data_IF_179842217856
#
_entry.id   IF_179842217856
#
_cell.length_a   1.000
_cell.length_b   1.000
_cell.length_c   1.000
_cell.angle_alpha   90.00
_cell.angle_beta   90.00
_cell.angle_gamma   90.00
#
_symmetry.space_group_name_H-M   'P 1'
#
loop_
_entity.id
_entity.type
_entity.pdbx_description
1 polymer ?
#
# COMPACT_ATOMS: atom_id res chain seq x y z
N UNK A 1 36.36 -24.70 -70.55
CA UNK A 1 37.12 -23.26 -70.28
C UNK A 1 36.34 -22.65 -69.60
N UNK A 2 37.37 -22.34 -68.49
CA UNK A 2 36.42 -20.70 -67.70
C UNK A 2 35.46 -21.12 -66.56
N UNK A 3 35.88 -21.30 -65.52
CA UNK A 3 36.40 -20.94 -64.13
C UNK A 3 35.17 -19.68 -63.67
N UNK A 4 35.63 -20.06 -62.10
CA UNK A 4 35.13 -18.76 -61.07
C UNK A 4 33.98 -19.19 -60.83
N UNK A 5 33.73 -19.32 -59.17
CA UNK A 5 34.04 -18.85 -58.51
C UNK A 5 33.01 -17.81 -57.57
N UNK A 6 32.40 -17.61 -56.59
CA UNK A 6 31.75 -16.95 -55.68
C UNK A 6 31.16 -17.76 -54.70
N UNK A 7 32.04 -17.29 -53.60
CA UNK A 7 31.16 -17.00 -52.09
C UNK A 7 30.50 -16.34 -51.84
N UNK A 8 29.47 -16.30 -51.32
CA UNK A 8 28.16 -15.90 -50.93
C UNK A 8 28.38 -15.94 -49.30
N UNK A 9 28.96 -14.87 -48.46
CA UNK A 9 28.76 -14.25 -47.34
C UNK A 9 27.19 -14.56 -46.64
N UNK A 10 27.49 -15.12 -45.81
CA UNK A 10 25.97 -14.93 -44.60
C UNK A 10 25.95 -13.63 -43.88
N UNK A 11 25.07 -12.41 -43.89
CA UNK A 11 25.46 -11.38 -42.71
C UNK A 11 24.87 -11.85 -41.97
N UNK A 12 25.79 -12.03 -40.23
CA UNK A 12 25.67 -11.86 -39.68
C UNK A 12 24.43 -11.04 -38.50
N UNK A 13 23.22 -11.35 -38.54
CA UNK A 13 22.57 -10.52 -37.57
C UNK A 13 22.53 -10.57 -36.32
N UNK A 14 23.19 -9.44 -35.85
CA UNK A 14 23.47 -9.28 -34.20
C UNK A 14 22.38 -8.52 -34.16
N UNK A 15 21.34 -9.28 -32.92
CA UNK A 15 20.28 -8.44 -31.98
C UNK A 15 20.83 -7.11 -31.48
N UNK A 16 20.82 -6.08 -31.55
CA UNK A 16 21.16 -5.11 -30.16
C UNK A 16 20.22 -5.62 -28.44
N UNK A 17 21.07 -5.44 -27.97
CA UNK A 17 21.08 -5.85 -26.33
C UNK A 17 20.58 -4.29 -25.95
N UNK A 18 19.14 -5.16 -25.79
CA UNK A 18 17.86 -3.91 -25.07
C UNK A 18 18.13 -3.59 -23.39
N UNK A 19 19.42 -2.99 -23.06
CA UNK A 19 19.07 -2.91 -21.90
C UNK A 19 18.18 -2.19 -20.95
N UNK A 20 17.45 -2.32 -20.06
CA UNK A 20 16.59 -2.08 -18.87
C UNK A 20 16.52 -0.41 -19.33
N UNK A 21 15.23 -0.29 -18.46
CA UNK A 21 14.77 0.86 -17.25
C UNK A 21 13.75 2.03 -18.32
N UNK A 22 12.38 1.56 -17.74
CA UNK A 22 11.36 3.13 -17.70
C UNK A 22 10.58 1.91 -16.51
N UNK A 23 10.89 2.87 -15.36
CA UNK A 23 10.34 2.53 -14.10
C UNK A 23 9.49 4.65 -14.61
N UNK A 24 8.41 4.34 -14.68
CA UNK A 24 7.98 6.02 -13.90
C UNK A 24 6.55 5.99 -14.95
N UNK A 25 5.55 5.39 -14.60
CA UNK A 25 3.91 5.70 -15.02
C UNK A 25 4.05 6.24 -13.98
N UNK A 26 4.55 7.94 -13.90
CA UNK A 26 3.83 9.32 -12.74
C UNK A 26 2.34 9.12 -14.01
N UNK A 27 1.43 8.93 -13.09
CA UNK A 27 -0.38 9.30 -13.58
C UNK A 27 0.05 10.40 -12.62
N UNK A 28 -0.18 11.66 -13.10
CA UNK A 28 -0.19 13.15 -12.31
C UNK A 28 -1.89 13.08 -13.04
N UNK A 29 -3.08 13.59 -12.14
CA UNK A 29 -4.18 14.77 -12.40
C UNK A 29 -5.16 14.87 -11.42
N UNK A 30 -4.96 14.69 -10.56
CA UNK A 30 -5.67 14.94 -9.32
C UNK A 30 -4.53 15.29 -7.92
N UNK A 31 -4.61 16.76 -7.20
CA UNK A 31 -3.12 16.94 -6.34
C UNK A 31 -4.90 16.04 -4.84
N UNK A 32 -4.23 14.58 -4.82
CA UNK A 32 -4.81 13.79 -3.90
C UNK A 32 -4.50 14.78 -2.46
N UNK A 33 -5.12 14.87 -1.62
CA UNK A 33 -4.89 15.42 -0.39
C UNK A 33 -3.99 14.67 0.47
N UNK A 34 -2.47 15.48 0.76
CA UNK A 34 -1.56 14.89 1.23
C UNK A 34 -1.21 13.21 1.11
N UNK A 35 -2.15 12.18 1.02
CA UNK A 35 -1.84 10.64 0.90
C UNK A 35 -0.88 10.47 -0.42
N UNK A 36 0.17 9.82 0.42
CA UNK A 36 1.23 8.95 -0.16
C UNK A 36 1.02 7.61 -0.92
N UNK A 37 0.89 6.77 -2.14
CA UNK A 37 1.06 5.88 -2.20
C UNK A 37 1.97 4.79 -1.34
N UNK A 38 1.22 3.63 -0.66
CA UNK A 38 2.36 2.87 -0.37
C UNK A 38 2.74 1.27 -1.24
N UNK A 39 1.52 1.16 -1.91
CA UNK A 39 1.47 0.28 -2.82
C UNK A 39 0.01 -0.64 -2.17
N UNK A 40 0.45 -2.35 -2.93
CA UNK A 40 -0.13 -3.16 -2.59
C UNK A 40 -0.16 -3.98 -1.68
N UNK A 41 -1.00 -4.54 -0.14
CA UNK A 41 -1.03 -5.06 0.45
C UNK A 41 -2.05 -5.87 0.81
N UNK A 42 -1.79 -7.22 1.58
CA UNK A 42 -3.16 -8.47 1.58
C UNK A 42 -3.64 -8.28 2.69
N UNK A 43 -5.31 -8.39 2.60
CA UNK A 43 -6.15 -8.71 4.26
C UNK A 43 -5.44 -9.87 4.24
N UNK A 44 -5.52 -10.31 6.15
CA UNK A 44 -5.34 -11.38 6.90
C UNK A 44 -5.71 -12.52 6.08
N UNK A 45 -4.91 -13.82 6.70
CA UNK A 45 -5.28 -15.48 6.34
C UNK A 45 -5.65 -15.91 7.69
N UNK A 46 -7.15 -16.72 8.24
CA UNK A 46 -8.09 -16.59 7.22
C UNK A 46 -8.50 -14.82 6.82
N UNK A 47 -9.00 -14.72 5.71
CA UNK A 47 -10.06 -14.05 6.01
C UNK A 47 -11.49 -14.14 6.47
N UNK A 48 -12.00 -13.03 7.13
CA UNK A 48 -13.38 -12.62 7.68
C UNK A 48 -13.43 -11.30 8.10
N UNK A 49 -14.42 -10.89 6.96
CA UNK A 49 -14.73 -9.50 6.68
C UNK A 49 -15.16 -8.97 8.14
N UNK A 50 -16.09 -9.88 8.90
CA UNK A 50 -16.07 -9.12 10.03
C UNK A 50 -15.49 -9.47 11.24
N UNK A 51 -14.35 -9.85 11.15
CA UNK A 51 -13.87 -10.66 12.38
C UNK A 51 -12.24 -9.71 12.44
N UNK A 52 -11.86 -10.09 11.53
CA UNK A 52 -10.51 -9.28 10.95
C UNK A 52 -10.43 -9.13 9.46
N UNK A 53 -10.08 -7.82 9.63
CA UNK A 53 -9.68 -6.76 8.20
C UNK A 53 -8.39 -6.10 8.60
N UNK A 54 -7.68 -6.07 7.64
CA UNK A 54 -6.56 -5.52 7.39
C UNK A 54 -6.90 -3.53 8.02
N UNK A 55 -7.47 -2.88 7.29
CA UNK A 55 -8.11 -1.89 7.23
C UNK A 55 -9.44 -1.61 8.13
N UNK A 56 -9.79 -1.84 9.36
CA UNK A 56 -11.06 -2.13 9.99
C UNK A 56 -11.96 -0.83 10.55
N UNK A 57 -11.60 0.46 10.32
CA UNK A 57 -11.63 1.34 11.40
C UNK A 57 -13.16 2.00 10.79
N UNK A 58 -12.97 2.56 9.50
CA UNK A 58 -14.07 3.07 8.67
C UNK A 58 -14.85 2.61 7.37
N UNK A 59 -15.39 2.41 6.97
CA UNK A 59 -16.05 2.16 5.09
C UNK A 59 -17.02 2.37 4.44
N UNK A 60 -17.08 2.68 3.06
CA UNK A 60 -17.96 3.32 2.29
C UNK A 60 -18.90 1.86 1.83
N UNK A 61 -18.79 0.85 2.46
CA UNK A 61 -19.32 -0.39 1.36
C UNK A 61 -18.90 -0.11 0.14
N UNK A 62 -19.72 -0.90 -0.89
CA UNK A 62 -19.49 -1.58 -2.72
C UNK A 62 -19.77 -0.04 -3.03
N UNK A 63 -19.36 0.52 -3.67
CA UNK A 63 -19.21 2.11 -4.19
C UNK A 63 -19.23 2.03 -5.93
N UNK A 64 -20.20 2.22 -6.48
CA UNK A 64 -20.55 2.10 -8.05
C UNK A 64 -20.07 3.44 -9.01
N UNK A 65 -18.95 4.63 -8.26
CA UNK A 65 -18.47 5.37 -8.50
C UNK A 65 -17.64 5.65 -7.43
N UNK A 66 -16.31 4.40 -7.53
CA UNK A 66 -15.59 4.92 -6.10
C UNK A 66 -14.18 5.00 -7.34
N UNK A 67 -13.80 5.92 -6.58
CA UNK A 67 -11.77 6.60 -7.20
C UNK A 67 -10.76 6.98 -6.10
N UNK A 68 -9.95 6.63 -6.25
CA UNK A 68 -8.63 6.99 -5.27
C UNK A 68 -9.14 8.03 -4.43
N UNK A 69 -9.14 9.02 -5.21
CA UNK A 69 -9.12 10.05 -4.98
C UNK A 69 -10.16 10.57 -3.82
N UNK A 70 -11.80 9.93 -4.26
CA UNK A 70 -13.18 9.41 -3.58
C UNK A 70 -12.76 8.85 -1.88
N UNK A 71 -11.60 7.62 -2.18
CA UNK A 71 -11.63 6.89 -0.78
C UNK A 71 -10.90 7.94 0.15
N UNK A 72 -9.33 8.40 -0.50
CA UNK A 72 -8.53 9.24 -0.01
C UNK A 72 -9.07 10.08 0.65
N UNK A 73 -10.11 11.41 0.11
CA UNK A 73 -11.05 12.04 0.69
C UNK A 73 -11.86 11.89 1.27
N UNK A 74 -12.53 10.68 1.72
CA UNK A 74 -13.22 10.23 2.60
C UNK A 74 -12.79 10.00 4.18
N UNK A 75 -11.63 8.72 3.71
CA UNK A 75 -10.63 9.25 4.86
C UNK A 75 -10.05 9.98 5.40
N UNK A 76 -9.56 10.85 4.75
CA UNK A 76 -9.70 12.76 5.43
C UNK A 76 -10.27 13.26 6.36
N UNK A 77 -11.58 13.17 5.88
CA UNK A 77 -12.47 14.42 6.54
C UNK A 77 -12.95 13.49 7.82
N UNK A 78 -12.82 11.79 7.70
CA UNK A 78 -12.80 11.15 9.01
C UNK A 78 -11.77 11.64 10.10
N UNK A 79 -10.19 11.60 9.52
CA UNK A 79 -9.72 11.88 10.42
C UNK A 79 -8.53 10.66 10.53
N UNK A 80 -8.42 9.89 9.36
CA UNK A 80 -7.74 8.44 9.69
C UNK A 80 -6.84 8.97 8.61
N UNK A 81 -4.90 8.48 9.38
CA UNK A 81 -3.83 8.40 8.48
C UNK A 81 -4.07 7.54 7.36
N UNK A 82 -4.59 6.57 7.29
CA UNK A 82 -4.30 4.81 6.52
C UNK A 82 -5.99 5.37 5.44
N UNK A 83 -5.64 5.14 4.30
CA UNK A 83 -6.73 5.07 3.47
C UNK A 83 -6.65 3.72 2.27
N UNK A 84 -7.52 2.74 2.17
CA UNK A 84 -7.15 1.58 1.16
C UNK A 84 -8.29 1.52 0.19
N UNK A 85 -8.19 0.89 -0.89
CA UNK A 85 -8.71 0.61 -1.80
C UNK A 85 -9.25 -0.43 -2.35
N UNK A 86 -10.18 -1.21 -2.12
CA UNK A 86 -10.09 -2.74 -2.55
C UNK A 86 -10.86 -3.12 -3.39
N UNK A 87 -10.60 -4.40 -4.42
CA UNK A 87 -11.67 -4.88 -5.26
C UNK A 87 -12.65 -3.82 -6.29
N UNK A 88 -11.96 -2.98 -6.70
CA UNK A 88 -12.30 -1.89 -7.52
C UNK A 88 -13.65 -0.57 -6.66
N UNK A 89 -14.06 -1.36 -6.06
CA UNK A 89 -15.29 -0.23 -5.73
C UNK A 89 -15.45 -0.56 -3.67
N UNK A 90 -14.24 -0.73 -3.10
CA UNK A 90 -14.45 -1.25 -1.78
C UNK A 90 -13.57 0.23 -1.08
N UNK A 91 -14.05 1.07 -0.21
CA UNK A 91 -13.19 1.79 0.24
C UNK A 91 -13.22 1.83 1.90
N UNK A 92 -11.79 1.64 2.57
CA UNK A 92 -11.30 1.57 3.65
C UNK A 92 -10.06 2.26 4.23
N UNK A 93 -10.98 2.84 5.74
CA UNK A 93 -10.35 3.95 6.47
C UNK A 93 -9.14 3.39 7.80
N UNK A 94 -8.25 3.57 8.18
CA UNK A 94 -7.72 2.99 9.67
C UNK A 94 -6.64 3.97 10.15
N UNK A 95 -6.21 3.90 11.28
CA UNK A 95 -5.50 4.78 11.83
C UNK A 95 -3.92 3.10 12.05
N UNK A 96 -4.26 2.40 11.32
CA UNK A 96 -3.12 1.50 11.44
C UNK A 96 -3.41 0.28 10.41
N UNK A 97 -2.47 -0.48 10.11
CA UNK A 97 -2.45 -2.06 9.76
C UNK A 97 -2.56 -3.39 10.57
N UNK A 98 -3.47 -3.57 10.76
CA UNK A 98 -4.08 -4.80 11.61
C UNK A 98 -4.04 -6.29 10.93
N UNK A 99 -4.20 -7.31 12.48
CA UNK A 99 -4.62 -8.49 12.07
C UNK A 99 -3.84 -9.50 11.18
N UNK A 100 -2.18 -8.85 10.44
CA UNK A 100 -1.13 -9.35 10.03
C UNK A 100 -1.74 -9.25 8.47
N UNK A 101 -2.12 -7.92 8.12
CA UNK A 101 -1.98 -7.07 6.94
C UNK A 101 -0.56 -6.56 6.75
N UNK A 102 -0.18 -7.85 5.31
CA UNK A 102 1.57 -7.27 4.74
C UNK A 102 1.47 -6.89 3.72
N UNK A 103 2.17 -5.93 2.99
CA UNK A 103 2.79 -5.93 1.83
C UNK A 103 3.41 -7.23 0.85
N UNK A 104 2.28 -7.22 -0.40
CA UNK A 104 2.81 -7.88 -1.77
C UNK A 104 4.32 -8.17 -1.95
N UNK A 105 4.87 -8.99 -1.98
CA UNK A 105 6.57 -9.08 -2.87
C UNK A 105 6.14 -9.15 -4.33
N UNK A 106 6.68 -7.82 -4.97
CA UNK A 106 6.52 -7.43 -6.58
C UNK A 106 4.87 -6.35 -6.57
N UNK A 107 4.02 -6.15 -5.52
CA UNK A 107 3.66 -5.42 -6.03
C UNK A 107 2.37 -5.65 -6.86
N UNK A 108 1.43 -4.62 -7.44
CA UNK A 108 0.90 -4.21 -8.58
C UNK A 108 1.42 -5.29 -10.05
N UNK A 109 2.90 -5.82 -9.63
CA UNK A 109 3.29 -6.12 -10.77
C UNK A 109 2.78 -7.90 -11.10
N UNK A 110 2.28 -7.91 -10.52
CA UNK A 110 1.86 -9.55 -10.25
C UNK A 110 0.37 -9.52 -10.99
N UNK A 111 -0.28 -8.71 -10.83
CA UNK A 111 -1.78 -8.89 -11.62
C UNK A 111 -2.79 -8.69 -10.59
N UNK A 112 -2.56 -8.81 -9.29
CA UNK A 112 -3.23 -9.20 -7.69
C UNK A 112 -3.83 -7.40 -7.17
N UNK A 113 -2.90 -6.69 -7.40
CA UNK A 113 -3.42 -5.17 -7.24
C UNK A 113 -3.51 -4.39 -8.64
N UNK A 114 -4.56 -5.30 -9.63
CA UNK A 114 -4.56 -3.80 -11.16
C UNK A 114 -6.62 -4.20 -10.91
N UNK A 115 -6.90 -4.41 -10.48
CA UNK A 115 -8.71 -4.17 -10.10
C UNK A 115 -9.04 -3.05 -10.73
N UNK A 116 -9.81 -2.15 -11.80
CA UNK A 116 -9.88 -1.18 -12.20
C UNK A 116 -11.00 -0.64 -11.09
N UNK A 117 -11.06 0.71 -10.67
CA UNK A 117 -12.11 1.46 -9.64
C UNK A 117 -13.15 1.30 -10.76
N UNK A 118 -14.30 1.77 -10.12
CA UNK A 118 -15.61 1.14 -10.53
C UNK A 118 -16.20 3.09 -11.12
N UNK A 119 -15.55 4.01 -10.56
CA UNK A 119 -16.08 5.59 -11.25
C UNK A 119 -14.60 5.78 -11.94
N UNK A 120 -14.01 5.08 -12.15
CA UNK A 120 -12.51 5.49 -12.99
C UNK A 120 -11.48 4.15 -13.22
N UNK A 121 -11.54 4.03 -14.37
CA UNK A 121 -11.23 2.58 -15.06
C UNK A 121 -9.32 2.78 -15.20
N UNK A 122 -9.02 4.07 -15.36
CA UNK A 122 -7.51 4.86 -15.66
C UNK A 122 -7.07 4.12 -14.36
N UNK A 123 -7.84 4.23 -12.98
CA UNK A 123 -7.17 4.00 -11.66
C UNK A 123 -7.20 2.82 -11.76
N UNK A 124 -6.43 2.28 -10.30
CA UNK A 124 -6.42 0.93 -9.70
C UNK A 124 -6.74 0.84 -8.60
N UNK A 125 -7.85 0.13 -8.38
CA UNK A 125 -8.26 0.12 -6.69
C UNK A 125 -8.31 -1.48 -5.96
N UNK A 126 -6.71 -1.66 -5.92
CA UNK A 126 -6.36 -2.93 -4.91
C UNK A 126 -6.69 -4.49 -6.00
N UNK A 127 -7.32 -5.14 -5.08
CA UNK A 127 -7.59 -6.74 -5.89
C UNK A 127 -8.70 -7.11 -4.78
N UNK A 128 -9.17 -9.00 -5.18
CA UNK A 128 -9.65 -9.54 -4.30
C UNK A 128 -9.02 -9.90 -2.69
N UNK A 129 -9.27 -9.52 -2.16
CA UNK A 129 -8.46 -9.72 -0.75
C UNK A 129 -7.08 -8.84 -0.50
N UNK A 130 -7.12 -7.78 -1.65
CA UNK A 130 -5.66 -7.25 -1.76
C UNK A 130 -6.07 -5.67 -2.10
N UNK A 131 -5.35 -4.81 -1.23
CA UNK A 131 -5.93 -3.25 -1.11
C UNK A 131 -4.43 -2.81 -1.47
N UNK A 132 -4.74 -1.60 -2.67
CA UNK A 132 -3.71 -0.73 -2.36
C UNK A 132 -3.56 0.56 -1.60
N UNK A 133 -2.75 0.66 -0.29
CA UNK A 133 -2.74 1.42 0.51
C UNK A 133 -2.00 2.84 0.30
N UNK A 134 -2.79 3.74 0.80
CA UNK A 134 -2.59 4.90 0.87
C UNK A 134 -2.06 5.64 2.38
N UNK A 135 -1.11 6.55 2.86
CA UNK A 135 -1.06 6.75 3.42
C UNK A 135 -0.53 8.52 3.68
N UNK A 136 -1.10 8.87 4.84
CA UNK A 136 -1.20 10.72 4.52
C UNK A 136 0.23 11.12 6.33
N UNK A 137 1.09 11.33 5.52
CA UNK A 137 2.04 11.97 6.15
C UNK A 137 2.49 12.68 6.99
N UNK A 138 1.07 13.74 6.89
CA UNK A 138 0.74 14.86 7.68
C UNK A 138 0.15 14.61 9.33
N UNK A 139 -0.46 13.54 8.88
CA UNK A 139 -1.81 13.05 10.40
C UNK A 139 -0.22 12.34 11.10
N UNK A 140 0.84 11.24 10.15
CA UNK A 140 1.31 10.38 11.11
C UNK A 140 2.48 11.50 11.96
N UNK A 141 2.88 12.70 11.48
CA UNK A 141 3.80 13.50 12.18
C UNK A 141 2.83 14.38 13.47
N UNK A 142 2.02 14.84 12.95
CA UNK A 142 0.65 14.88 13.77
C UNK A 142 0.44 14.47 15.13
N UNK A 143 -0.11 13.13 14.76
CA UNK A 143 0.25 12.10 15.24
C UNK A 143 1.48 11.29 16.20
N UNK A 144 2.80 11.39 15.71
CA UNK A 144 3.74 11.02 16.24
C UNK A 144 4.19 11.87 17.20
N UNK A 145 4.14 13.59 16.96
CA UNK A 145 4.57 14.70 17.93
C UNK A 145 3.46 14.92 18.70
N UNK A 146 2.18 14.59 18.93
CA UNK A 146 0.98 14.61 19.82
C UNK A 146 0.98 13.37 20.85
N UNK A 147 1.66 12.40 20.27
CA UNK A 147 1.64 11.24 20.96
C UNK A 147 3.35 10.64 21.14
N UNK A 148 4.40 11.27 21.33
CA UNK A 148 5.64 10.94 21.04
C UNK A 148 5.79 9.65 21.97
N UNK A 149 6.20 8.77 21.05
CA UNK A 149 6.46 7.50 22.09
C UNK A 149 7.14 7.83 22.87
N UNK A 150 8.44 8.74 23.11
CA UNK A 150 8.70 9.09 24.30
C UNK A 150 8.24 9.18 25.69
N UNK A 151 6.63 9.80 25.65
CA UNK A 151 5.77 9.91 26.88
C UNK A 151 5.27 8.11 27.25
N UNK A 152 5.38 7.29 26.17
CA UNK A 152 4.65 5.60 26.22
C UNK A 152 5.67 5.41 26.94
N UNK A 153 6.91 5.53 26.33
CA UNK A 153 8.00 4.71 27.16
C UNK A 153 8.25 5.23 28.45
N UNK A 154 7.77 6.90 28.71
CA UNK A 154 8.62 7.74 30.23
C UNK A 154 7.33 6.67 31.05
N UNK A 155 5.85 6.55 30.91
CA UNK A 155 5.21 5.97 31.50
C UNK A 155 5.58 4.21 31.85
N UNK A 156 5.66 3.67 30.90
CA UNK A 156 5.79 2.32 31.02
C UNK A 156 7.33 1.99 32.14
N UNK A 157 8.48 3.15 31.76
CA UNK A 157 9.82 3.05 32.63
C UNK A 157 9.15 3.26 34.11
N UNK A 158 8.18 4.19 34.56
CA UNK A 158 7.75 4.45 35.58
C UNK A 158 6.99 3.15 36.37
N UNK A 159 6.05 2.27 35.07
CA UNK A 159 5.51 1.40 35.64
C UNK A 159 6.61 0.13 35.82
N UNK A 160 7.52 0.10 34.93
CA UNK A 160 8.40 -0.75 35.03
C UNK A 160 9.42 -0.49 36.01
N UNK A 161 9.58 0.74 37.24
CA UNK A 161 10.21 0.98 37.83
C UNK A 161 9.38 0.68 39.36
N UNK A 162 8.39 1.50 39.30
CA UNK A 162 7.32 1.01 40.25
C UNK A 162 7.31 -0.91 40.81
N UNK A 163 6.72 -1.81 39.69
CA UNK A 163 6.89 -3.11 39.64
C UNK A 163 8.29 -3.56 40.22
N UNK A 164 9.76 -3.27 39.89
CA UNK A 164 10.41 -3.63 40.55
C UNK A 164 11.01 -3.18 42.49
N UNK A 165 10.66 -2.19 42.53
CA UNK A 165 10.19 -1.37 44.62
C UNK A 165 9.18 -2.20 44.64
N UNK A 166 8.46 -2.64 44.33
CA UNK A 166 7.15 -3.72 45.26
C UNK A 166 7.96 -5.38 45.12
N UNK A 167 8.95 -5.32 44.14
CA UNK A 167 9.34 -6.61 44.45
C UNK A 167 10.96 -7.14 45.94
N UNK A 168 10.85 -5.30 46.02
CA UNK A 168 12.24 -5.34 47.04
C UNK A 168 11.39 -4.95 48.34
N UNK A 169 10.04 -5.24 48.19
CA UNK A 169 9.06 -5.43 49.30
C UNK A 169 8.76 -6.41 50.08
N UNK A 170 8.88 -8.36 48.97
CA UNK A 170 8.34 -9.05 49.50
C UNK A 170 9.54 -10.07 49.93
N UNK A 171 11.00 -9.66 49.97
CA UNK A 171 12.00 -10.33 50.96
C UNK A 171 12.42 -9.53 51.79
#
# INVERSE_FOLDING_TARGET
>A
MSSSGSSTEVPTSTAPTGTSSASSSSTSSGALPSYTPLGCYSEPTPYSPDESRAIPNATTGALTDQTVEGCVDYCYNLGYPLAAVEHGNLCFCSDGIYYGGAPVPNGNSAGECATPCSGDSSEICGGHYLFDLYANPTFLDEFYARFPMARFHAEKRKIGRYARRIFRYLE
#
